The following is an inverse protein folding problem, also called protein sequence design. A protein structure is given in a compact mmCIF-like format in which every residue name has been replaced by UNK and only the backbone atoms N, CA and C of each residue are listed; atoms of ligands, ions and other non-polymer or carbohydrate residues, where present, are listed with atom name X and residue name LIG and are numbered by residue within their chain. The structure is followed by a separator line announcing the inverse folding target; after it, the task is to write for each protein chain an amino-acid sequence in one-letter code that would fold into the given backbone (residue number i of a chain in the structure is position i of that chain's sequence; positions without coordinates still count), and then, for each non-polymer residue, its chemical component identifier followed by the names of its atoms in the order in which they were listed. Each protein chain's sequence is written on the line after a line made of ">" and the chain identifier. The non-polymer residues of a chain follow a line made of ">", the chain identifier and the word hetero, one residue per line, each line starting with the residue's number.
data_IF_180657766962
#
_entry.id   IF_180657766962
#
_cell.length_a   1.000
_cell.length_b   1.000
_cell.length_c   1.000
_cell.angle_alpha   90.00
_cell.angle_beta   90.00
_cell.angle_gamma   90.00
#
_symmetry.space_group_name_H-M   'P 1'
#
loop_
_entity.id
_entity.type
_entity.pdbx_description
1 polymer ?
#
# COMPACT_ATOMS: atom_id res chain seq x y z
N UNK A 1 -19.07 17.69 -21.40
CA UNK A 1 -19.51 17.52 -19.98
C UNK A 1 -18.49 16.66 -18.96
N UNK A 2 -17.83 17.01 -17.70
CA UNK A 2 -17.23 16.35 -17.40
C UNK A 2 -17.81 15.67 -16.65
N UNK A 3 -17.65 14.18 -16.00
CA UNK A 3 -18.49 12.65 -15.60
C UNK A 3 -18.09 12.44 -14.40
N UNK A 4 -18.44 12.21 -13.45
CA UNK A 4 -18.54 11.58 -12.15
C UNK A 4 -17.79 9.78 -12.23
N UNK A 5 -16.51 9.76 -12.32
CA UNK A 5 -16.00 8.60 -12.03
C UNK A 5 -16.50 7.71 -10.64
N UNK A 6 -17.48 6.76 -10.11
CA UNK A 6 -18.26 6.21 -9.87
C UNK A 6 -16.92 5.51 -9.37
N UNK A 7 -16.47 4.96 -7.95
CA UNK A 7 -15.66 3.77 -7.52
C UNK A 7 -16.55 2.64 -7.25
N UNK A 8 -17.04 1.68 -7.98
CA UNK A 8 -18.43 0.69 -7.95
C UNK A 8 -17.14 -0.74 -7.93
N UNK A 9 -17.96 -1.48 -8.01
CA UNK A 9 -17.47 -2.97 -7.77
C UNK A 9 -17.02 -3.14 -9.32
N UNK A 10 -17.46 -2.67 -10.38
CA UNK A 10 -16.93 -3.05 -11.91
C UNK A 10 -15.79 -2.49 -11.51
N UNK A 11 -15.38 -0.95 -11.32
CA UNK A 11 -14.18 -0.38 -11.32
C UNK A 11 -13.06 -1.62 -10.65
N UNK A 12 -13.60 -1.52 -9.05
CA UNK A 12 -12.36 -2.26 -8.51
C UNK A 12 -12.34 -3.95 -9.03
N UNK A 13 -13.05 -4.67 -9.40
CA UNK A 13 -13.21 -5.52 -10.53
C UNK A 13 -11.88 -5.15 -11.88
N UNK A 14 -12.11 -4.32 -12.05
CA UNK A 14 -11.08 -4.25 -12.94
C UNK A 14 -9.67 -3.79 -12.87
N UNK A 15 -9.13 -2.70 -11.91
CA UNK A 15 -7.99 -2.79 -11.41
C UNK A 15 -7.51 -3.86 -10.87
N UNK A 16 -7.97 -4.70 -10.03
CA UNK A 16 -7.49 -5.73 -9.31
C UNK A 16 -7.47 -6.84 -10.78
N UNK A 17 -8.15 -6.82 -11.25
CA UNK A 17 -7.84 -7.79 -12.56
C UNK A 17 -6.58 -7.34 -13.22
N UNK A 18 -6.39 -6.13 -13.63
CA UNK A 18 -5.29 -5.53 -14.01
C UNK A 18 -3.84 -5.67 -12.91
N UNK A 19 -3.95 -5.62 -11.78
CA UNK A 19 -3.26 -6.10 -10.79
C UNK A 19 -2.65 -6.96 -10.65
N UNK A 20 -3.78 -8.59 -10.85
CA UNK A 20 -3.52 -10.16 -11.08
C UNK A 20 -2.45 -10.21 -11.83
N UNK A 21 -2.75 -9.73 -13.45
CA UNK A 21 -1.81 -9.97 -14.44
C UNK A 21 -0.51 -8.69 -14.77
N UNK A 22 -0.45 -7.78 -13.59
CA UNK A 22 1.04 -7.61 -13.78
C UNK A 22 2.12 -8.41 -12.93
N UNK A 23 3.32 -8.09 -13.74
CA UNK A 23 4.57 -9.04 -13.05
C UNK A 23 4.44 -8.28 -11.22
N UNK A 24 3.97 -7.28 -10.58
CA UNK A 24 4.10 -6.79 -9.91
C UNK A 24 3.31 -7.18 -8.81
N UNK A 25 2.09 -7.94 -9.63
CA UNK A 25 1.16 -7.82 -8.94
C UNK A 25 0.61 -6.88 -7.97
N UNK A 26 0.30 -5.88 -9.02
CA UNK A 26 -0.20 -4.53 -8.13
C UNK A 26 0.00 -3.51 -9.15
N UNK A 27 -1.46 -2.63 -8.65
CA UNK A 27 -1.67 -1.48 -10.02
C UNK A 27 -2.26 -0.64 -9.32
N UNK A 28 -1.80 1.29 -9.89
CA UNK A 28 -2.39 2.06 -9.75
C UNK A 28 -3.34 2.81 -10.53
N UNK A 29 -4.62 3.02 -9.95
CA UNK A 29 -5.53 3.58 -10.85
C UNK A 29 -5.55 5.22 -10.18
N UNK A 30 -4.93 6.05 -11.20
CA UNK A 30 -4.88 7.20 -10.65
C UNK A 30 -5.98 8.18 -10.83
N UNK A 31 -6.53 8.76 -9.96
CA UNK A 31 -7.39 10.11 -9.70
C UNK A 31 -6.99 11.65 -10.37
N UNK A 32 -5.69 11.86 -10.35
CA UNK A 32 -5.07 12.72 -10.81
C UNK A 32 -4.19 12.92 -12.39
N UNK A 33 -4.60 13.71 -12.79
CA UNK A 33 -4.16 13.86 -14.64
C UNK A 33 -2.67 13.90 -14.60
N UNK A 34 -1.50 13.97 -13.55
CA UNK A 34 -0.27 14.48 -13.74
C UNK A 34 -0.02 14.85 -12.51
N UNK A 35 1.54 13.58 -12.77
CA UNK A 35 2.39 13.35 -11.37
C UNK A 35 2.93 14.81 -10.42
N UNK A 36 2.46 15.74 -11.22
CA UNK A 36 2.75 17.39 -10.73
C UNK A 36 1.82 17.84 -10.20
N UNK A 37 0.70 17.08 -9.82
CA UNK A 37 -0.32 17.34 -9.34
C UNK A 37 -0.10 17.59 -7.50
N UNK A 38 -0.79 17.99 -7.26
CA UNK A 38 -0.44 18.96 -5.56
C UNK A 38 -1.25 17.73 -4.70
N UNK A 39 -2.19 17.16 -4.65
CA UNK A 39 -2.75 16.06 -4.65
C UNK A 39 -2.87 14.64 -5.14
N UNK A 40 -1.97 14.00 -4.74
CA UNK A 40 -2.34 12.61 -5.30
C UNK A 40 -3.42 11.35 -4.66
N UNK A 41 -4.19 11.23 -5.37
CA UNK A 41 -5.70 10.34 -5.15
C UNK A 41 -5.57 8.80 -6.16
N UNK A 42 -5.56 7.70 -5.59
CA UNK A 42 -5.59 6.69 -6.22
C UNK A 42 -6.87 5.57 -5.95
N UNK A 43 -6.67 4.51 -6.48
CA UNK A 43 -6.94 3.44 -6.16
C UNK A 43 -5.37 2.49 -6.50
N UNK A 44 -5.26 1.60 -4.88
CA UNK A 44 -4.00 0.98 -5.16
C UNK A 44 -4.35 -0.46 -5.10
N UNK A 45 -4.11 -1.53 -6.03
CA UNK A 45 -4.94 -2.83 -6.25
C UNK A 45 -3.57 -3.36 -5.86
N UNK A 46 -3.86 -4.68 -5.04
CA UNK A 46 -2.41 -5.08 -4.71
C UNK A 46 -2.75 -6.84 -4.48
N UNK A 47 -2.20 -7.78 -4.44
CA UNK A 47 -2.91 -8.88 -4.80
C UNK A 47 -1.74 -9.82 -3.77
N UNK A 48 -2.23 -11.09 -3.37
CA UNK A 48 -1.09 -11.31 -2.42
C UNK A 48 0.03 -11.78 -2.97
N UNK A 49 1.16 -11.85 -2.03
CA UNK A 49 2.34 -12.36 -3.26
C UNK A 49 2.78 -10.95 -3.35
N UNK A 50 2.14 -9.83 -3.98
CA UNK A 50 2.83 -8.53 -4.08
C UNK A 50 3.95 -7.90 -2.62
N UNK A 51 5.36 -7.59 -3.00
CA UNK A 51 5.86 -7.60 -2.20
C UNK A 51 6.25 -5.84 -2.42
N UNK A 52 6.30 -5.11 -1.00
CA UNK A 52 6.34 -4.10 -0.84
C UNK A 52 7.43 -3.50 0.04
N UNK A 53 8.60 -2.73 -0.42
CA UNK A 53 9.89 -2.34 1.03
C UNK A 53 9.02 -2.11 1.72
N UNK A 54 9.05 -2.29 2.60
CA UNK A 54 8.88 -1.38 3.97
C UNK A 54 9.99 0.14 3.73
N UNK A 55 9.34 0.91 3.84
CA UNK A 55 9.21 2.36 3.91
C UNK A 55 8.71 3.70 4.41
N UNK A 56 9.19 4.79 4.67
CA UNK A 56 8.94 5.87 5.48
C UNK A 56 8.93 7.13 4.50
N UNK A 57 7.99 8.10 4.53
CA UNK A 57 8.34 9.10 3.57
C UNK A 57 9.18 10.28 5.25
N UNK A 58 9.93 11.31 4.47
CA UNK A 58 10.79 12.31 4.91
C UNK A 58 9.88 13.84 4.87
N UNK A 59 9.58 13.81 4.04
CA UNK A 59 8.83 14.65 4.02
C UNK A 59 7.55 15.02 5.31
N UNK A 60 7.58 16.60 5.62
CA UNK A 60 6.52 16.70 6.41
C UNK A 60 5.17 16.81 5.77
N UNK A 61 5.46 16.87 4.85
CA UNK A 61 4.01 17.11 3.82
C UNK A 61 3.46 15.94 3.13
N UNK A 62 4.03 14.63 3.50
CA UNK A 62 4.08 13.03 2.55
C UNK A 62 3.75 12.72 3.82
N UNK A 63 2.59 12.42 4.77
CA UNK A 63 1.16 11.62 5.45
C UNK A 63 1.23 11.06 4.50
N UNK A 64 0.42 9.84 4.65
CA UNK A 64 -0.39 8.82 4.16
C UNK A 64 -1.29 7.99 4.41
N UNK A 65 -2.71 8.25 3.40
CA UNK A 65 -3.66 8.02 4.04
C UNK A 65 -4.62 6.63 3.75
N UNK A 66 -4.62 5.61 3.97
CA UNK A 66 -5.10 4.11 2.99
C UNK A 66 -6.29 3.65 3.66
N UNK A 67 -7.46 3.42 2.81
CA UNK A 67 -8.68 2.80 3.65
C UNK A 67 -8.91 1.96 2.57
N UNK A 68 -9.22 0.84 3.15
CA UNK A 68 -9.76 -0.58 2.05
C UNK A 68 -10.91 -0.31 1.48
N UNK A 69 -11.18 -0.34 0.55
CA UNK A 69 -12.72 -0.47 -0.16
C UNK A 69 -13.06 -1.95 -0.80
N UNK A 70 -11.67 -2.82 -0.94
CA UNK A 70 -12.36 -4.10 -0.66
C UNK A 70 -11.30 -5.03 -0.26
N UNK A 71 -11.47 -6.57 -0.17
CA UNK A 71 -10.41 -7.55 0.65
C UNK A 71 -10.00 -6.93 1.84
N UNK A 72 -9.11 -7.44 2.24
CA UNK A 72 -8.29 -7.11 3.55
C UNK A 72 -6.51 -6.67 3.33
N UNK A 73 -6.33 -6.02 3.81
CA UNK A 73 -4.90 -5.71 3.98
C UNK A 73 -4.26 -5.49 5.17
N UNK A 74 -3.17 -5.97 4.94
CA UNK A 74 -2.34 -6.16 6.77
C UNK A 74 -1.22 -4.86 6.71
N UNK A 75 -1.20 -4.04 7.41
CA UNK A 75 -0.09 -3.02 7.73
C UNK A 75 0.67 -3.51 8.78
N UNK A 76 2.20 -2.94 8.38
CA UNK A 76 3.26 -3.64 9.60
C UNK A 76 4.22 -2.24 9.80
N UNK A 77 3.87 -1.93 10.65
CA UNK A 77 4.86 -0.57 11.78
C UNK A 77 5.90 -0.93 11.96
N UNK A 78 6.85 -0.30 12.19
CA UNK A 78 8.42 -0.87 12.47
C UNK A 78 9.21 0.39 13.26
N UNK A 79 9.95 0.21 14.36
CA UNK A 79 11.25 1.03 14.47
C UNK A 79 12.09 1.28 13.25
N UNK A 80 13.45 2.05 14.14
CA UNK A 80 14.41 2.53 13.23
C UNK A 80 15.44 1.32 12.96
N UNK A 81 15.25 0.31 14.02
CA UNK A 81 15.50 -1.24 13.95
C UNK A 81 14.98 -1.66 13.34
N UNK A 82 14.58 -2.03 13.16
CA UNK A 82 13.20 -2.74 12.30
C UNK A 82 12.67 -4.02 12.74
N UNK A 83 12.49 -3.65 14.28
CA UNK A 83 11.17 -4.50 14.84
C UNK A 83 10.01 -3.93 14.15
N UNK A 84 8.87 -4.84 14.53
CA UNK A 84 7.85 -4.52 14.32
C UNK A 84 7.40 -4.20 15.92
N UNK A 85 6.63 -2.82 15.77
CA UNK A 85 6.01 -2.14 16.27
C UNK A 85 4.40 -3.15 17.16
N UNK A 86 4.03 -2.70 15.47
CA UNK A 86 2.64 -3.29 15.65
C UNK A 86 2.35 -3.79 13.94
N UNK A 87 0.90 -4.14 14.39
CA UNK A 87 0.22 -4.83 13.30
C UNK A 87 -1.14 -4.79 13.01
N UNK A 88 -1.65 -4.30 12.15
CA UNK A 88 -3.48 -4.17 11.38
C UNK A 88 -3.74 -4.50 10.63
N UNK A 89 -5.52 -4.89 10.65
CA UNK A 89 -6.33 -5.32 9.05
C UNK A 89 -7.06 -4.26 9.21
N UNK A 90 -6.59 -3.81 7.66
CA UNK A 90 -7.65 -2.97 7.27
C UNK A 90 -8.71 -3.68 6.60
N UNK A 91 -9.92 -3.60 7.06
CA UNK A 91 -11.25 -3.76 6.34
C UNK A 91 -12.61 -3.06 6.27
N UNK A 92 -13.28 -3.00 4.60
CA UNK A 92 -14.13 -1.76 4.42
C UNK A 92 -14.95 -1.42 5.19
N UNK A 93 -15.58 -2.32 6.15
CA UNK A 93 -16.65 -2.84 7.23
C UNK A 93 -16.25 -3.23 8.17
N UNK A 94 -15.21 -3.56 8.55
CA UNK A 94 -14.35 -3.92 10.17
C UNK A 94 -14.54 -3.12 10.95
N UNK A 95 -13.84 -2.82 12.31
CA UNK A 95 -13.57 -2.69 13.41
C UNK A 95 -12.37 -1.24 12.78
N UNK A 96 -11.16 -1.48 12.00
CA UNK A 96 -10.84 -0.32 11.50
C UNK A 96 -10.55 -0.62 9.98
N UNK A 97 -11.06 0.45 8.76
CA UNK A 97 -11.69 0.56 7.79
C UNK A 97 -9.71 1.33 7.19
N UNK A 98 -9.11 1.99 7.65
CA UNK A 98 -8.06 3.19 7.39
C UNK A 98 -6.83 3.46 8.12
N UNK A 99 -6.05 4.11 7.88
CA UNK A 99 -4.87 4.12 8.37
C UNK A 99 -4.61 5.59 8.06
N UNK A 100 -3.97 6.81 8.76
CA UNK A 100 -3.56 7.90 8.40
C UNK A 100 -2.18 7.67 9.13
N UNK A 101 -1.03 7.18 8.39
CA UNK A 101 0.47 7.36 8.36
C UNK A 101 1.30 8.57 8.66
N UNK A 102 1.79 9.15 9.31
CA UNK A 102 2.17 10.71 9.63
C UNK A 102 3.68 10.09 9.02
N UNK A 103 4.39 10.98 8.38
CA UNK A 103 5.97 11.10 7.78
C UNK A 103 6.65 10.62 9.02
N UNK A 104 7.65 10.04 8.27
CA UNK A 104 8.75 9.33 9.56
C UNK A 104 8.57 7.79 9.84
N UNK A 105 7.37 7.62 9.61
CA UNK A 105 6.97 6.06 10.35
C UNK A 105 7.47 5.21 9.38
N UNK A 106 7.78 3.84 9.83
CA UNK A 106 8.06 3.03 8.50
C UNK A 106 7.27 2.08 8.73
N UNK A 107 6.68 1.91 7.62
CA UNK A 107 5.48 0.79 7.29
C UNK A 107 5.95 0.03 6.28
N UNK A 108 5.07 -1.10 5.77
CA UNK A 108 4.74 -1.64 4.56
C UNK A 108 3.11 -2.64 4.78
N UNK A 109 2.70 -2.69 3.66
CA UNK A 109 1.66 -3.15 3.13
C UNK A 109 1.27 -4.22 2.57
N UNK A 110 0.24 -5.16 2.72
CA UNK A 110 0.33 -6.68 1.90
C UNK A 110 -1.37 -6.97 1.73
N UNK A 111 -1.41 -7.51 0.76
CA UNK A 111 -2.71 -8.22 0.47
C UNK A 111 -2.79 -9.41 1.04
N UNK A 112 -3.86 -9.38 1.94
CA UNK A 112 -3.93 -10.92 2.47
C UNK A 112 -5.05 -11.70 1.55
N UNK A 113 -6.33 -10.85 0.93
CA UNK A 113 -6.96 -11.34 0.37
C UNK A 113 -7.23 -11.01 -1.17
N UNK A 114 -7.19 -12.07 -1.95
CA UNK A 114 -7.01 -11.85 -4.03
C UNK A 114 -8.33 -10.52 -3.90
N UNK A 115 -7.95 -9.47 -4.45
CA UNK A 115 -8.81 -8.30 -5.19
C UNK A 115 -8.65 -7.40 -4.12
N UNK A 116 -7.26 -7.44 -3.21
CA UNK A 116 -7.82 -6.22 -2.16
C UNK A 116 -6.96 -5.07 -2.99
N UNK A 117 -7.88 -3.46 -2.92
CA UNK A 117 -7.85 -2.57 -3.47
C UNK A 117 -8.25 -1.28 -2.04
N UNK A 118 -7.19 -0.86 -2.01
CA UNK A 118 -7.44 0.46 -1.48
C UNK A 118 -7.56 1.96 -1.92
N UNK A 119 -7.61 2.73 -1.75
CA UNK A 119 -8.17 4.50 -1.57
C UNK A 119 -6.84 5.06 -1.15
N UNK A 120 -5.84 5.03 -2.13
CA UNK A 120 -4.44 6.40 -1.11
C UNK A 120 -4.85 7.28 -1.34
N UNK A 121 -4.09 8.29 -0.64
CA UNK A 121 -4.16 9.69 -0.91
C UNK A 121 -2.76 10.44 0.25
N UNK A 122 -2.33 10.99 -0.85
CA UNK A 122 -1.17 11.65 -0.09
C UNK A 122 -1.15 12.82 -0.78
N UNK A 123 0.23 14.16 -0.24
CA UNK A 123 0.44 15.35 -0.59
C UNK A 123 1.47 14.61 -2.42
N UNK A 124 1.20 15.73 -3.14
CA UNK A 124 2.07 15.28 -4.45
C UNK A 124 3.08 16.88 -4.36
N UNK A 125 3.66 16.55 -5.20
CA UNK A 125 4.33 15.88 -6.61
C UNK A 125 4.73 14.41 -6.18
N UNK A 126 4.54 13.86 -7.19
CA UNK A 126 5.20 12.45 -7.44
C UNK A 126 6.88 12.37 -7.16
N UNK A 127 7.25 12.07 -5.84
CA UNK A 127 8.78 11.62 -6.15
C UNK A 127 9.10 9.90 -5.61
N UNK A 128 9.78 9.68 -6.60
CA UNK A 128 10.09 8.00 -6.14
C UNK A 128 10.85 8.22 -4.56
N UNK A 129 11.02 7.13 -4.21
CA UNK A 129 11.71 7.02 -2.88
C UNK A 129 12.73 6.99 -2.71
N UNK A 130 13.77 7.97 -1.92
CA UNK A 130 14.78 8.36 -1.96
C UNK A 130 15.49 7.35 -0.89
N UNK A 131 16.62 7.17 -1.04
CA UNK A 131 17.34 5.98 -0.11
C UNK A 131 17.31 5.81 1.89
N UNK A 132 17.21 7.39 1.79
CA UNK A 132 16.88 7.65 3.15
C UNK A 132 15.19 7.17 3.98
N UNK A 133 14.07 6.98 2.96
CA UNK A 133 12.84 6.57 2.42
C UNK A 133 12.79 5.16 2.70
N UNK A 134 13.86 4.44 2.32
CA UNK A 134 13.53 2.90 2.33
C UNK A 134 14.04 2.31 3.55
N UNK A 135 14.18 1.23 4.01
CA UNK A 135 14.17 0.04 5.37
C UNK A 135 15.32 -0.10 4.98
N UNK A 136 16.54 0.42 5.38
CA UNK A 136 17.66 -0.10 5.43
C UNK A 136 18.08 -1.94 5.70
N UNK A 137 17.14 -2.08 6.58
CA UNK A 137 17.04 -3.47 6.68
C UNK A 137 16.34 -4.83 5.38
N UNK A 138 15.43 -3.99 4.99
CA UNK A 138 14.41 -5.34 4.34
C UNK A 138 15.08 -4.94 3.21
N UNK A 139 15.12 -6.50 2.23
CA UNK A 139 15.83 -6.79 1.19
C UNK A 139 14.63 -5.91 -0.12
N UNK A 140 15.61 -5.49 -1.10
CA UNK A 140 15.15 -4.84 -2.16
C UNK A 140 14.28 -5.67 -2.79
N UNK A 141 13.07 -5.08 -4.01
CA UNK A 141 11.89 -5.63 -4.37
C UNK A 141 13.09 -6.54 -5.93
N UNK A 142 12.69 -7.77 -6.01
CA UNK A 142 13.39 -8.80 -6.77
C UNK A 142 14.83 -9.27 -6.32
N UNK A 143 15.31 -9.15 -4.82
CA UNK A 143 16.26 -10.05 -4.06
C UNK A 143 15.73 -11.51 -3.79
N UNK A 144 16.59 -12.56 -3.69
CA UNK A 144 16.31 -13.70 -3.60
C UNK A 144 15.50 -13.95 -2.24
N UNK A 145 16.07 -12.79 -1.31
CA UNK A 145 15.31 -12.65 0.42
C UNK A 145 14.18 -12.37 0.51
N UNK A 146 13.56 -11.50 -1.27
CA UNK A 146 12.46 -10.60 -0.76
C UNK A 146 10.99 -11.72 -0.59
N UNK A 147 10.78 -12.62 -0.97
CA UNK A 147 9.94 -13.60 -0.94
C UNK A 147 9.72 -13.78 0.43
N UNK A 148 10.99 -14.44 0.54
CA UNK A 148 10.66 -15.10 1.93
C UNK A 148 10.57 -14.23 3.29
N UNK A 149 11.08 -12.65 2.84
CA UNK A 149 10.83 -11.55 3.72
C UNK A 149 9.11 -11.35 3.95
N UNK A 150 8.58 -11.30 2.97
CA UNK A 150 7.42 -11.38 2.57
C UNK A 150 6.39 -12.53 3.13
N UNK A 151 6.93 -13.13 3.02
CA UNK A 151 6.07 -14.18 3.67
C UNK A 151 6.47 -14.32 4.96
N UNK A 152 7.21 -14.05 5.37
CA UNK A 152 7.91 -13.68 7.68
C UNK A 152 6.26 -12.73 8.00
N UNK A 153 6.41 -11.45 6.84
CA UNK A 153 5.49 -10.32 6.88
C UNK A 153 3.76 -11.05 7.40
N UNK A 154 3.65 -11.75 6.49
CA UNK A 154 2.30 -11.96 6.27
C UNK A 154 1.81 -13.17 6.99
N UNK A 155 2.91 -14.15 7.65
CA UNK A 155 2.41 -15.30 8.62
C UNK A 155 2.06 -14.49 10.17
N UNK A 156 2.44 -13.12 9.76
CA UNK A 156 2.12 -12.54 11.32
C UNK A 156 0.21 -12.02 11.37
N UNK A 157 -0.20 -11.96 10.46
CA UNK A 157 -1.28 -12.45 10.10
C UNK A 157 -2.22 -13.51 9.69
N UNK A 158 -1.76 -14.74 9.80
CA UNK A 158 -2.23 -15.94 10.33
C UNK A 158 -2.81 -16.05 11.39
N UNK A 159 -4.53 -16.56 11.26
CA UNK A 159 -5.20 -16.42 12.37
C UNK A 159 -4.93 -17.53 12.88
N UNK A 160 -4.91 -17.91 14.24
CA UNK A 160 -5.02 -19.29 14.56
C UNK A 160 -6.19 -20.33 14.16
#
# INVERSE_FOLDING_TARGET
>A
MKKPLLIDQSLLDAVSLEASQSPRRRKNRNFHDDEAALAHRLLNAIEPGSYLIPHRHVDPNKDETMVALRGRLGVVFFDDAGQVQQTLVLTPAGGTCGVNIPYGVYHTVLALDRGTVLLETKAGPYRPLGDDERAPWAPAEGEPAADAYAQALSERFAVD
#
